data_IF_112384215149
#
_entry.id   IF_112384215149
#
_cell.length_a   1.000
_cell.length_b   1.000
_cell.length_c   1.000
_cell.angle_alpha   90.00
_cell.angle_beta   90.00
_cell.angle_gamma   90.00
#
_symmetry.space_group_name_H-M   'P 1'
#
loop_
_entity.id
_entity.type
_entity.pdbx_description
1 polymer ?
#
# COMPACT_ATOMS: atom_id res chain seq x y z
N UNK A 1 19.59 13.47 -4.34
CA UNK A 1 19.07 12.40 -3.74
C UNK A 1 17.70 12.73 -4.33
N UNK A 2 17.21 11.53 -4.92
CA UNK A 2 16.05 11.54 -6.23
C UNK A 2 15.09 10.77 -5.15
N UNK A 3 13.77 11.64 -5.44
CA UNK A 3 12.48 11.68 -5.32
C UNK A 3 12.11 10.35 -6.23
N UNK A 4 11.61 9.61 -5.95
CA UNK A 4 11.38 7.83 -6.85
C UNK A 4 9.48 8.24 -7.19
N UNK A 5 8.69 8.39 -8.08
CA UNK A 5 7.55 7.85 -8.34
C UNK A 5 7.04 6.42 -8.28
N UNK A 6 6.27 6.18 -7.36
CA UNK A 6 5.64 4.80 -7.80
C UNK A 6 4.67 4.39 -8.60
N UNK A 7 4.36 5.59 -9.42
CA UNK A 7 3.66 5.07 -10.83
C UNK A 7 4.13 5.06 -11.79
N UNK A 8 5.05 5.66 -12.14
CA UNK A 8 5.82 5.85 -13.35
C UNK A 8 7.20 4.85 -13.29
N UNK A 9 7.60 4.15 -12.39
CA UNK A 9 9.01 3.39 -12.20
C UNK A 9 8.69 2.37 -12.14
N UNK A 10 9.99 1.27 -12.84
CA UNK A 10 9.65 -0.21 -12.47
C UNK A 10 10.33 -0.43 -11.45
N UNK A 11 8.97 -1.27 -10.48
CA UNK A 11 9.24 -1.70 -8.85
C UNK A 11 8.48 -2.88 -8.57
N UNK A 12 7.26 -2.65 -9.00
CA UNK A 12 6.62 -4.07 -8.84
C UNK A 12 6.91 -5.45 -9.33
N UNK A 13 7.77 -6.66 -9.04
CA UNK A 13 7.82 -7.74 -9.60
C UNK A 13 6.67 -8.39 -9.75
N UNK A 14 6.90 -8.56 -11.01
CA UNK A 14 5.29 -9.48 -11.71
C UNK A 14 6.20 -10.70 -12.38
N UNK A 15 5.65 -11.88 -12.56
CA UNK A 15 5.61 -13.35 -12.88
C UNK A 15 4.59 -13.13 -14.66
N UNK A 16 5.48 -13.41 -15.52
CA UNK A 16 4.94 -13.36 -16.90
C UNK A 16 4.25 -15.16 -17.27
N UNK A 17 3.67 -15.36 -18.56
CA UNK A 17 2.79 -16.65 -18.62
C UNK A 17 4.05 -17.70 -18.95
N UNK A 18 5.37 -17.06 -19.37
CA UNK A 18 6.51 -17.92 -19.25
C UNK A 18 7.49 -18.18 -17.75
N UNK A 19 6.79 -17.71 -16.65
CA UNK A 19 7.22 -17.93 -15.25
C UNK A 19 8.87 -16.72 -15.05
N UNK A 20 8.72 -15.40 -16.08
CA UNK A 20 9.93 -14.87 -16.25
C UNK A 20 9.66 -14.08 -15.21
N UNK A 21 10.45 -13.34 -14.22
CA UNK A 21 10.42 -12.47 -13.46
C UNK A 21 10.87 -11.46 -13.70
N UNK A 22 10.34 -9.91 -13.60
CA UNK A 22 10.52 -8.84 -14.45
C UNK A 22 9.77 -7.71 -13.34
N UNK A 23 10.73 -6.42 -13.14
CA UNK A 23 9.81 -5.28 -12.78
C UNK A 23 8.83 -4.24 -13.58
N UNK A 24 8.10 -4.14 -13.18
CA UNK A 24 6.95 -3.19 -14.18
C UNK A 24 6.53 -2.34 -13.26
N UNK A 25 5.98 -1.00 -13.73
CA UNK A 25 5.23 0.24 -13.29
C UNK A 25 4.09 -0.15 -13.16
N UNK A 26 2.97 0.73 -12.65
CA UNK A 26 1.57 0.42 -12.28
C UNK A 26 0.68 0.80 -13.92
N UNK A 27 1.71 1.41 -14.55
CA UNK A 27 1.64 1.69 -16.00
C UNK A 27 1.35 0.47 -16.84
N UNK A 28 2.26 -0.49 -16.35
CA UNK A 28 2.21 -1.66 -17.73
C UNK A 28 1.22 -2.89 -16.98
N UNK A 29 0.37 -2.46 -16.17
CA UNK A 29 -0.44 -3.78 -15.40
C UNK A 29 -1.15 -4.41 -16.34
N UNK A 30 -1.48 -4.16 -17.96
CA UNK A 30 -2.28 -4.10 -18.48
C UNK A 30 -1.53 -5.23 -19.54
N UNK A 31 -0.46 -5.54 -19.56
CA UNK A 31 0.35 -6.27 -20.30
C UNK A 31 -0.38 -7.65 -19.98
N UNK A 32 -0.84 -8.39 -20.94
CA UNK A 32 -1.51 -9.54 -20.91
C UNK A 32 -0.64 -10.64 -21.19
N UNK A 33 0.73 -10.71 -21.23
CA UNK A 33 1.73 -11.67 -20.64
C UNK A 33 2.14 -11.53 -19.24
N UNK A 34 1.52 -10.45 -18.29
CA UNK A 34 1.75 -10.61 -16.87
C UNK A 34 0.78 -11.24 -16.20
N UNK A 35 0.64 -12.01 -15.33
CA UNK A 35 0.00 -12.92 -14.86
C UNK A 35 -0.33 -13.25 -13.23
N UNK A 36 0.79 -12.58 -12.76
CA UNK A 36 0.69 -12.32 -11.00
C UNK A 36 1.98 -11.50 -10.73
N UNK A 37 1.63 -11.46 -9.68
CA UNK A 37 2.46 -10.21 -8.60
C UNK A 37 3.56 -11.72 -8.27
N UNK A 38 4.70 -10.97 -7.90
CA UNK A 38 5.68 -12.33 -7.64
C UNK A 38 7.13 -11.52 -6.67
N UNK A 39 6.46 -10.98 -5.72
CA UNK A 39 7.09 -9.97 -4.69
C UNK A 39 7.85 -11.77 -3.66
N UNK A 40 8.89 -11.44 -3.50
CA UNK A 40 9.72 -11.99 -2.17
C UNK A 40 9.38 -12.33 -1.30
N UNK A 41 8.80 -11.59 -0.80
CA UNK A 41 8.15 -11.44 0.50
C UNK A 41 6.35 -11.48 0.84
N UNK A 42 5.88 -12.69 1.74
CA UNK A 42 4.55 -12.75 1.49
C UNK A 42 3.97 -10.84 2.12
N UNK A 43 4.31 -10.48 3.00
CA UNK A 43 3.53 -9.53 3.65
C UNK A 43 3.69 -8.30 2.30
N UNK A 44 4.91 -8.36 1.63
CA UNK A 44 5.01 -7.37 0.29
C UNK A 44 4.06 -7.75 -0.75
N UNK A 45 4.03 -9.19 -1.01
CA UNK A 45 3.21 -9.46 -2.43
C UNK A 45 2.25 -9.17 -1.58
N UNK A 46 1.45 -9.17 -0.46
CA UNK A 46 -0.24 -8.96 -0.41
C UNK A 46 -0.54 -7.26 -0.52
N UNK A 47 1.02 -6.66 0.12
CA UNK A 47 0.80 -5.54 0.16
C UNK A 47 0.64 -5.27 -1.35
N UNK A 48 1.10 -5.21 -2.41
CA UNK A 48 1.77 -4.86 -3.45
C UNK A 48 0.02 -5.25 -4.63
N UNK A 49 -0.45 -6.33 -4.45
CA UNK A 49 -2.03 -6.62 -4.72
C UNK A 49 -3.16 -5.58 -3.84
N UNK A 50 -2.98 -4.80 -2.63
CA UNK A 50 -3.69 -3.88 -1.63
C UNK A 50 -3.29 -2.58 -2.84
N UNK A 51 -2.14 -2.33 -3.14
CA UNK A 51 -1.51 -1.28 -3.65
C UNK A 51 -2.10 -0.88 -5.50
N UNK A 52 -1.99 -2.00 -5.61
CA UNK A 52 -2.88 -1.55 -7.43
C UNK A 52 -4.46 -1.62 -7.23
N UNK A 53 -5.20 -2.91 -6.38
CA UNK A 53 -6.07 -2.61 -6.24
C UNK A 53 -7.05 -0.83 -5.92
N UNK A 54 -6.56 -1.10 -4.76
CA UNK A 54 -6.92 0.87 -4.15
C UNK A 54 -6.49 1.76 -5.51
N UNK A 55 -5.35 1.72 -5.86
CA UNK A 55 -5.07 2.63 -7.03
C UNK A 55 -6.24 2.47 -8.29
N UNK A 56 -6.20 1.65 -8.50
CA UNK A 56 -7.65 1.16 -9.80
C UNK A 56 -8.90 1.45 -9.46
N UNK A 57 -9.65 1.09 -7.92
CA UNK A 57 -10.48 1.80 -7.30
C UNK A 57 -10.51 3.20 -7.13
N UNK A 58 -9.27 3.86 -6.74
CA UNK A 58 -9.27 5.33 -6.36
C UNK A 58 -9.60 5.93 -7.57
N UNK A 59 -8.85 5.56 -8.99
CA UNK A 59 -9.33 6.66 -10.12
C UNK A 59 -9.44 6.09 -11.08
N UNK A 60 -10.19 4.79 -10.80
CA UNK A 60 -11.13 4.35 -12.34
C UNK A 60 -12.30 3.13 -12.12
N UNK A 61 -12.42 3.30 -10.43
CA UNK A 61 -13.97 3.12 -9.90
C UNK A 61 -15.05 3.10 -11.42
N UNK A 62 -15.42 2.27 -11.77
CA UNK A 62 -16.83 2.33 -12.66
C UNK A 62 -18.16 2.13 -12.39
N UNK A 63 -18.89 3.70 -12.58
CA UNK A 63 -20.19 4.34 -12.56
C UNK A 63 -21.20 2.83 -11.59
N UNK A 64 -21.47 1.97 -12.22
CA UNK A 64 -22.61 0.65 -12.03
C UNK A 64 -21.81 -0.26 -12.36
N UNK A 65 -22.82 -1.33 -12.59
CA UNK A 65 -22.42 -2.73 -13.03
C UNK A 65 -22.02 -3.52 -14.42
N UNK A 66 -22.61 -2.41 -15.24
CA UNK A 66 -22.78 -2.51 -16.69
C UNK A 66 -21.79 -1.90 -17.48
N UNK A 67 -21.10 -0.45 -16.84
CA UNK A 67 -19.59 -0.17 -17.01
C UNK A 67 -18.52 -0.74 -16.27
N UNK A 68 -18.67 -1.85 -15.48
CA UNK A 68 -17.31 -3.00 -14.68
C UNK A 68 -17.30 -4.02 -15.79
N UNK A 69 -18.35 -4.52 -16.35
CA UNK A 69 -18.81 -5.59 -17.04
C UNK A 69 -18.35 -5.23 -18.58
N UNK A 70 -18.51 -3.87 -19.30
CA UNK A 70 -18.07 -3.15 -20.17
C UNK A 70 -16.19 -3.74 -20.21
N UNK A 71 -15.73 -3.10 -19.52
CA UNK A 71 -14.16 -2.91 -18.63
C UNK A 71 -13.81 -4.82 -18.76
N UNK A 72 -14.47 -4.95 -18.44
CA UNK A 72 -14.44 -6.54 -18.06
C UNK A 72 -13.94 -7.52 -19.53
N UNK A 73 -15.23 -7.62 -20.43
CA UNK A 73 -15.33 -7.83 -21.39
C UNK A 73 -13.96 -7.23 -22.89
N UNK A 74 -14.46 -5.94 -22.72
CA UNK A 74 -13.82 -4.98 -23.81
C UNK A 74 -12.37 -4.56 -23.44
N UNK A 75 -11.65 -4.72 -21.96
CA UNK A 75 -10.60 -4.29 -21.59
C UNK A 75 -10.58 -3.14 -21.00
N UNK A 76 -9.28 -2.09 -20.70
CA UNK A 76 -9.21 -0.84 -19.97
C UNK A 76 -7.96 -0.31 -21.56
N UNK A 77 -8.14 0.68 -21.74
CA UNK A 77 -7.47 1.21 -22.96
C UNK A 77 -6.37 2.11 -22.01
N UNK A 78 -4.81 1.82 -22.47
CA UNK A 78 -3.65 2.32 -21.76
C UNK A 78 -3.75 3.45 -21.77
N UNK A 79 -4.34 4.34 -22.58
CA UNK A 79 -4.08 5.69 -22.22
C UNK A 79 -5.31 6.17 -21.25
N UNK A 80 -6.62 5.40 -21.00
CA UNK A 80 -7.09 6.03 -19.98
C UNK A 80 -6.52 5.73 -18.25
N UNK A 81 -5.59 4.44 -18.61
CA UNK A 81 -4.81 4.09 -17.25
C UNK A 81 -4.10 5.04 -16.77
N UNK A 82 -3.26 5.75 -17.52
CA UNK A 82 -2.26 6.66 -17.59
C UNK A 82 -2.67 7.95 -17.03
N UNK A 83 -4.01 8.22 -17.92
CA UNK A 83 -4.61 9.66 -18.02
C UNK A 83 -5.24 9.55 -16.20
N UNK A 84 -5.84 8.11 -15.81
CA UNK A 84 -6.08 8.17 -14.63
C UNK A 84 -5.31 7.93 -13.76
N UNK A 85 -3.62 7.32 -13.54
CA UNK A 85 -3.12 7.39 -13.06
C UNK A 85 -2.37 8.70 -12.65
N UNK A 86 -2.04 9.54 -13.58
CA UNK A 86 -1.40 10.91 -13.68
C UNK A 86 -2.27 11.61 -12.88
N UNK A 87 -3.43 11.69 -12.64
CA UNK A 87 -3.72 12.82 -11.36
C UNK A 87 -3.59 12.43 -10.06
N UNK A 88 -3.31 11.37 -10.05
CA UNK A 88 -2.62 11.08 -8.50
C UNK A 88 -1.55 10.79 -8.37
N UNK A 89 -0.30 11.30 -9.21
CA UNK A 89 0.93 11.11 -9.51
C UNK A 89 1.92 11.87 -8.17
N UNK A 90 1.35 13.27 -8.21
CA UNK A 90 1.81 13.61 -7.02
C UNK A 90 1.89 13.20 -4.95
N UNK A 91 0.83 12.63 -5.40
CA UNK A 91 0.80 11.70 -3.90
C UNK A 91 1.43 10.52 -3.72
N UNK A 92 2.13 9.48 -5.12
CA UNK A 92 3.08 8.37 -5.00
C UNK A 92 4.33 9.16 -5.22
N UNK A 93 4.57 10.25 -4.95
CA UNK A 93 6.00 10.69 -4.46
C UNK A 93 6.45 9.83 -3.35
N UNK A 94 7.65 8.99 -3.51
CA UNK A 94 8.49 8.57 -2.02
C UNK A 94 9.84 9.34 -2.09
N UNK A 95 10.28 9.84 -1.10
CA UNK A 95 11.58 10.19 -0.94
C UNK A 95 11.68 11.49 0.08
N UNK A 96 12.52 12.55 0.50
CA UNK A 96 12.45 12.98 1.85
C UNK A 96 12.03 14.40 2.11
N UNK A 97 11.57 15.01 0.59
CA UNK A 97 10.44 16.22 1.10
C UNK A 97 8.99 15.83 1.05
N UNK A 98 7.98 16.69 1.33
CA UNK A 98 6.50 16.30 1.75
C UNK A 98 6.21 17.34 0.86
N UNK A 99 4.77 16.89 0.09
CA UNK A 99 4.07 15.30 0.69
C UNK A 99 5.07 14.32 0.44
N UNK A 100 5.08 12.99 0.92
CA UNK A 100 5.78 11.63 0.56
C UNK A 100 4.42 10.71 1.20
N UNK A 101 5.00 9.97 -0.06
CA UNK A 101 3.99 8.68 0.16
C UNK A 101 3.98 7.70 1.66
N UNK A 102 2.92 7.71 2.02
CA UNK A 102 2.74 7.16 3.68
C UNK A 102 3.69 7.56 4.33
N UNK A 103 4.26 8.86 4.05
CA UNK A 103 5.08 9.46 5.45
C UNK A 103 4.03 10.08 6.03
N UNK A 104 4.53 10.20 7.11
CA UNK A 104 4.03 11.80 8.39
C UNK A 104 4.50 12.57 7.46
N UNK A 105 3.65 14.22 7.47
CA UNK A 105 3.68 15.55 6.41
C UNK A 105 4.46 16.15 7.27
N UNK A 106 4.90 16.30 8.40
CA UNK A 106 5.98 16.94 9.14
C UNK A 106 6.81 16.40 9.91
N UNK A 107 8.21 16.77 9.84
CA UNK A 107 9.66 16.35 10.44
C UNK A 107 9.29 15.83 11.46
N UNK A 108 9.58 14.54 12.03
CA UNK A 108 9.84 14.37 13.03
C UNK A 108 11.12 14.38 14.20
N UNK A 109 10.55 14.67 15.23
CA UNK A 109 11.59 15.16 15.96
C UNK A 109 11.62 13.86 16.91
N UNK A 110 13.15 13.34 17.30
CA UNK A 110 13.48 12.68 18.39
C UNK A 110 14.71 11.74 17.80
N UNK A 111 15.06 10.59 18.50
CA UNK A 111 15.89 9.62 17.68
C UNK A 111 15.73 9.09 16.81
N UNK A 112 16.80 8.10 15.93
CA UNK A 112 16.02 7.27 14.64
C UNK A 112 16.06 6.08 15.32
N UNK A 113 15.30 5.50 14.72
CA UNK A 113 15.31 3.90 14.86
C UNK A 113 15.67 2.92 13.70
N UNK A 114 16.01 1.85 13.56
CA UNK A 114 16.25 0.84 12.61
C UNK A 114 14.94 0.74 11.37
N UNK A 115 15.05 0.87 10.26
CA UNK A 115 14.13 0.84 9.26
C UNK A 115 13.57 -0.49 9.05
N UNK A 116 14.15 -1.66 10.00
CA UNK A 116 13.47 -2.84 9.56
C UNK A 116 12.89 -2.77 10.85
N UNK A 117 12.23 -2.51 11.56
CA UNK A 117 11.31 -1.85 12.52
C UNK A 117 9.85 -1.61 11.57
N UNK A 118 9.91 -1.85 10.14
CA UNK A 118 8.53 -1.91 9.35
C UNK A 118 8.15 -3.14 9.72
N UNK A 119 8.99 -4.21 9.65
CA UNK A 119 8.74 -5.10 9.19
C UNK A 119 8.17 -5.66 10.34
N UNK A 120 6.99 -6.91 9.77
CA UNK A 120 6.33 -7.85 10.93
C UNK A 120 6.88 -8.36 12.08
N UNK A 121 7.75 -8.98 11.75
CA UNK A 121 8.89 -10.32 12.37
C UNK A 121 10.00 -9.28 13.49
N UNK A 122 9.82 -7.88 13.23
CA UNK A 122 11.00 -7.12 13.91
C UNK A 122 10.68 -7.04 15.71
N UNK A 123 11.49 -7.32 16.03
CA UNK A 123 10.67 -7.22 18.03
C UNK A 123 11.07 -5.80 18.26
N UNK A 124 9.35 -5.69 18.98
CA UNK A 124 9.59 -4.51 20.09
C UNK A 124 10.10 -4.28 21.49
N UNK A 125 10.24 -3.28 21.92
CA UNK A 125 10.99 -2.92 23.03
C UNK A 125 11.18 -4.19 23.81
N UNK A 126 9.17 -4.24 24.30
CA UNK A 126 9.27 -4.79 25.28
C UNK A 126 9.77 -6.97 24.69
N UNK A 127 9.80 -7.46 23.85
CA UNK A 127 9.82 -8.38 23.32
C UNK A 127 11.71 -8.42 23.52
N UNK A 128 12.36 -7.38 23.42
CA UNK A 128 13.36 -8.08 23.67
C UNK A 128 13.91 -7.50 25.03
N UNK A 129 13.13 -6.53 25.83
CA UNK A 129 13.57 -6.42 27.07
C UNK A 129 13.23 -7.41 27.86
N UNK A 130 12.75 -8.30 27.39
CA UNK A 130 11.75 -10.21 28.54
C UNK A 130 12.56 -11.16 27.88
N UNK A 131 13.43 -10.74 26.62
CA UNK A 131 14.45 -11.59 25.75
C UNK A 131 13.25 -12.70 25.28
N UNK A 132 12.51 -12.39 25.01
CA UNK A 132 11.25 -13.10 23.96
C UNK A 132 11.70 -12.88 22.49
N UNK A 133 12.78 -12.58 22.40
CA UNK A 133 12.84 -12.29 20.96
C UNK A 133 14.34 -13.62 20.22
N UNK A 134 14.51 -14.28 21.25
CA UNK A 134 15.72 -14.93 20.45
C UNK A 134 15.61 -15.96 18.84
N UNK A 135 14.31 -16.05 18.71
CA UNK A 135 14.05 -17.14 17.48
C UNK A 135 13.88 -15.78 16.54
N UNK A 136 13.70 -14.67 16.72
CA UNK A 136 13.71 -13.44 15.94
C UNK A 136 14.99 -13.00 15.26
N UNK A 137 15.42 -12.90 14.25
CA UNK A 137 16.83 -12.58 13.29
C UNK A 137 16.57 -10.98 14.12
N UNK A 138 17.44 -10.38 14.72
CA UNK A 138 18.07 -9.01 14.63
C UNK A 138 19.13 -8.75 13.64
N UNK A 139 19.37 -7.51 13.50
CA UNK A 139 20.00 -6.83 12.61
C UNK A 139 19.93 -5.37 11.50
N UNK A 140 20.45 -4.56 11.44
CA UNK A 140 19.83 -3.63 10.46
C UNK A 140 19.69 -4.19 9.10
N UNK A 141 18.84 -3.54 8.64
CA UNK A 141 18.16 -3.94 6.92
C UNK A 141 18.26 -2.77 6.60
N UNK A 142 18.81 -3.33 5.10
CA UNK A 142 19.02 -2.00 4.08
C UNK A 142 18.13 -2.24 3.20
N UNK A 143 17.43 -0.91 2.66
CA UNK A 143 16.10 -1.29 1.83
C UNK A 143 16.88 -0.30 0.34
N UNK A 144 16.66 -0.35 -0.90
CA UNK A 144 16.53 0.08 -1.45
C UNK A 144 14.79 1.28 -1.46
N UNK A 145 14.82 2.53 -2.56
CA UNK A 145 13.54 3.52 -1.94
C UNK A 145 12.51 2.44 -2.23
N UNK A 146 12.44 1.63 -3.29
CA UNK A 146 11.10 0.97 -3.91
C UNK A 146 10.91 -0.34 -2.64
N UNK A 147 11.93 -0.79 -2.28
CA UNK A 147 11.50 -1.70 -0.79
C UNK A 147 11.04 -1.20 0.73
N UNK A 148 11.94 -0.02 0.96
CA UNK A 148 11.05 1.14 1.82
C UNK A 148 10.00 1.53 1.66
N UNK A 149 9.34 1.65 0.49
CA UNK A 149 8.43 2.27 0.37
C UNK A 149 6.62 0.84 0.38
N UNK A 150 7.17 0.01 0.24
CA UNK A 150 6.43 -1.74 0.13
C UNK A 150 6.24 -1.55 1.74
N UNK A 151 7.62 -1.94 2.32
CA UNK A 151 7.52 -1.68 3.75
C UNK A 151 6.75 -1.15 4.71
N UNK A 152 6.79 0.47 4.41
CA UNK A 152 5.90 1.43 5.07
C UNK A 152 4.55 0.91 4.38
N UNK A 153 4.22 0.50 3.47
CA UNK A 153 2.84 0.79 2.99
C UNK A 153 2.40 -0.37 3.29
N UNK A 154 3.01 -1.47 3.60
CA UNK A 154 2.80 -2.73 4.51
C UNK A 154 2.67 -2.44 5.93
N UNK A 155 3.59 -1.99 6.82
CA UNK A 155 3.19 -1.47 8.01
C UNK A 155 1.83 -0.52 8.12
N UNK A 156 1.40 0.40 7.27
CA UNK A 156 0.38 1.31 7.65
C UNK A 156 -1.03 0.47 7.29
N UNK A 157 -0.66 -0.50 6.29
CA UNK A 157 -2.18 -1.36 6.36
C UNK A 157 -2.62 -1.99 7.60
N UNK A 158 -1.40 -3.04 7.64
CA UNK A 158 -1.25 -3.92 8.86
C UNK A 158 -0.63 -3.74 10.30
N UNK A 159 -0.89 -2.40 10.35
CA UNK A 159 -0.03 -1.83 11.93
C UNK A 159 -0.80 -2.36 12.69
N UNK A 160 -0.38 -3.30 13.62
CA UNK A 160 -0.55 -4.12 14.78
C UNK A 160 -1.02 -3.24 16.07
N UNK A 161 -1.67 -3.68 17.08
CA UNK A 161 -1.47 -2.99 18.46
C UNK A 161 0.20 -3.24 18.94
N UNK A 162 0.10 -2.19 19.34
CA UNK A 162 1.97 -2.29 19.82
C UNK A 162 1.98 -1.35 21.17
N UNK A 163 0.98 -0.42 22.07
CA UNK A 163 0.99 -0.10 23.17
C UNK A 163 0.51 1.33 23.26
N UNK A 164 1.10 2.23 24.25
CA UNK A 164 0.37 3.93 23.98
C UNK A 164 0.89 4.37 22.99
N UNK A 165 -0.52 5.02 22.29
CA UNK A 165 -0.45 5.85 21.23
C UNK A 165 -0.20 5.12 19.83
N UNK A 166 0.29 3.74 19.50
CA UNK A 166 0.11 2.85 18.89
C UNK A 166 -0.95 2.69 17.96
N UNK A 167 -1.56 3.27 16.91
CA UNK A 167 -2.85 3.01 16.16
C UNK A 167 -2.67 2.01 15.48
N UNK A 168 -3.73 1.12 15.41
CA UNK A 168 -4.13 -0.07 14.50
C UNK A 168 -4.19 0.24 12.80
N UNK A 169 -4.24 -0.40 12.41
CA UNK A 169 -4.42 -0.53 10.62
C UNK A 169 -6.17 -0.67 11.19
N UNK A 170 -6.54 -0.09 9.57
CA UNK A 170 -8.23 0.18 9.10
C UNK A 170 -8.65 -0.84 9.75
N UNK A 171 -8.04 -1.95 9.75
CA UNK A 171 -8.53 -3.54 9.28
C UNK A 171 -8.33 -4.26 11.07
N UNK A 172 -8.35 -3.02 12.12
CA UNK A 172 -7.82 -3.57 13.75
C UNK A 172 -6.72 -4.31 13.77
N UNK A 173 -5.28 -4.70 12.92
CA UNK A 173 -4.25 -4.66 13.11
C UNK A 173 -3.87 -5.93 12.48
N UNK A 174 -4.91 -6.35 12.04
CA UNK A 174 -5.02 -8.01 11.31
C UNK A 174 -5.12 -7.57 9.89
N UNK A 175 -4.11 -8.81 9.61
CA UNK A 175 -3.92 -8.71 8.09
C UNK A 175 -5.52 -9.38 6.78
N UNK A 176 -6.74 -9.41 7.79
CA UNK A 176 -7.66 -10.23 7.43
C UNK A 176 -8.45 -8.89 6.26
N UNK A 177 -7.97 -9.27 5.07
CA UNK A 177 -8.06 -8.86 3.70
C UNK A 177 -8.90 -10.20 3.10
N UNK A 178 -9.96 -9.86 2.06
CA UNK A 178 -10.26 -11.32 1.66
C UNK A 178 -10.66 -10.63 0.05
N UNK A 179 -9.81 -11.27 -0.92
CA UNK A 179 -9.75 -10.50 -2.43
C UNK A 179 -10.12 -11.72 -3.26
N UNK A 180 -10.98 -11.48 -4.47
CA UNK A 180 -11.14 -12.67 -5.37
C UNK A 180 -10.43 -13.11 -6.03
N UNK A 181 -9.95 -14.15 -6.08
CA UNK A 181 -8.68 -15.04 -6.68
C UNK A 181 -9.85 -15.18 -8.13
N UNK A 182 -9.07 -15.28 -9.40
CA UNK A 182 -9.24 -15.49 -10.39
C UNK A 182 -8.46 -17.47 -10.94
N UNK A 183 -9.55 -18.42 -10.79
CA UNK A 183 -8.44 -19.65 -11.32
C UNK A 183 -8.24 -19.97 -12.78
N UNK A 184 -9.54 -19.32 -13.06
CA UNK A 184 -9.54 -19.31 -14.93
C UNK A 184 -10.03 -18.43 -16.03
N UNK A 185 -9.90 -18.23 -16.83
CA UNK A 185 -10.76 -17.10 -17.53
C UNK A 185 -11.25 -17.59 -19.13
N UNK A 186 -12.14 -17.86 -19.41
CA UNK A 186 -12.32 -18.75 -20.69
C UNK A 186 -11.44 -19.82 -20.80
N UNK A 187 -10.92 -20.26 -20.38
CA UNK A 187 -10.49 -21.73 -19.94
C UNK A 187 -9.41 -21.72 -20.06
N UNK A 188 -8.43 -20.20 -19.61
CA UNK A 188 -7.26 -20.53 -19.29
C UNK A 188 -6.97 -20.07 -18.27
N UNK A 189 -5.79 -20.68 -17.61
CA UNK A 189 -5.43 -20.72 -16.27
C UNK A 189 -4.07 -19.40 -15.64
N UNK A 190 -3.86 -19.57 -17.10
CA UNK A 190 -3.09 -17.92 -16.65
C UNK A 190 -3.71 -16.59 -17.28
N UNK A 191 -4.43 -16.61 -16.16
CA UNK A 191 -5.12 -15.16 -16.27
C UNK A 191 -4.40 -13.94 -16.24
N UNK A 192 -4.45 -12.94 -16.76
CA UNK A 192 -3.84 -11.33 -16.93
C UNK A 192 -3.94 -11.03 -15.31
N UNK A 193 -3.47 -10.22 -14.67
CA UNK A 193 -2.96 -9.53 -13.89
C UNK A 193 -3.87 -8.55 -13.75
N UNK A 194 -4.35 -7.84 -14.73
CA UNK A 194 -5.12 -6.88 -14.54
C UNK A 194 -6.59 -7.42 -14.20
N UNK A 195 -6.88 -8.82 -14.96
CA UNK A 195 -7.89 -8.71 -14.61
C UNK A 195 -8.31 -9.78 -13.13
N UNK A 196 -7.38 -10.01 -12.62
CA UNK A 196 -7.40 -10.56 -11.69
C UNK A 196 -7.63 -9.11 -10.40
N UNK A 197 -6.64 -8.30 -11.27
CA UNK A 197 -7.33 -6.71 -10.02
C UNK A 197 -8.66 -6.35 -10.12
N UNK A 198 -9.06 -6.11 -11.15
CA UNK A 198 -10.13 -5.59 -11.58
C UNK A 198 -10.86 -6.60 -11.24
N UNK A 199 -11.16 -7.54 -10.93
CA UNK A 199 -12.32 -8.68 -10.38
C UNK A 199 -12.35 -7.91 -8.84
N UNK A 200 -11.50 -7.07 -8.33
CA UNK A 200 -11.66 -6.64 -6.71
C UNK A 200 -11.88 -5.67 -6.78
N UNK A 201 -12.08 -4.77 -7.81
CA UNK A 201 -12.50 -3.42 -7.76
C UNK A 201 -14.35 -3.47 -8.34
N UNK A 202 -14.97 -2.35 -7.46
CA UNK A 202 -16.31 -2.22 -6.77
C UNK A 202 -16.66 -1.45 -7.79
N UNK A 203 -18.01 -1.15 -8.46
CA UNK A 203 -18.89 -0.12 -9.07
C UNK A 203 -19.34 0.62 -7.47
N UNK A 204 -18.92 2.35 -7.87
CA UNK A 204 -19.02 3.12 -6.99
C UNK A 204 -20.81 3.06 -6.35
N UNK A 205 -21.71 2.55 -7.18
CA UNK A 205 -22.90 2.25 -6.63
C UNK A 205 -23.17 1.15 -5.18
N UNK A 206 -22.23 -0.06 -5.66
CA UNK A 206 -22.64 -1.00 -4.62
C UNK A 206 -21.42 -0.69 -3.76
N UNK A 207 -20.41 0.03 -3.35
CA UNK A 207 -18.81 0.70 -2.93
C UNK A 207 -19.45 1.75 -1.85
N UNK A 208 -20.29 2.49 -2.49
CA UNK A 208 -20.85 4.11 -2.07
C UNK A 208 -18.84 5.20 -1.97
N UNK A 209 -18.17 4.48 -3.21
CA UNK A 209 -16.91 5.06 -3.10
C UNK A 209 -16.89 5.79 -4.39
N UNK A 210 -16.98 7.01 -4.56
CA UNK A 210 -17.22 7.55 -6.20
C UNK A 210 -15.71 8.18 -6.29
N UNK A 211 -15.07 8.05 -7.75
CA UNK A 211 -14.06 8.53 -7.70
C UNK A 211 -14.12 9.91 -7.32
N UNK A 212 -12.95 10.48 -6.70
CA UNK A 212 -12.75 11.98 -6.33
C UNK A 212 -12.70 12.75 -6.99
N UNK A 213 -13.12 13.76 -6.48
CA UNK A 213 -13.01 15.09 -7.72
C UNK A 213 -11.89 15.56 -7.96
N UNK A 214 -10.84 15.66 -6.48
CA UNK A 214 -9.85 15.96 -5.57
C UNK A 214 -9.29 14.94 -4.78
N UNK A 215 -7.91 14.79 -5.42
CA UNK A 215 -7.23 14.14 -4.72
C UNK A 215 -6.12 14.57 -3.60
N UNK A 216 -6.65 15.05 -2.85
CA UNK A 216 -5.74 15.71 -1.60
C UNK A 216 -5.98 14.76 -0.55
N UNK A 217 -5.37 15.35 0.84
CA UNK A 217 -5.22 14.84 2.13
C UNK A 217 -6.59 14.00 2.39
N UNK A 218 -7.75 14.43 2.15
CA UNK A 218 -8.96 13.41 2.10
C UNK A 218 -9.24 12.34 1.87
N UNK A 219 -8.34 12.27 0.37
CA UNK A 219 -8.75 10.49 0.28
C UNK A 219 -6.80 10.13 0.51
N UNK A 220 -5.33 10.78 0.83
CA UNK A 220 -4.44 10.46 0.88
C UNK A 220 -3.92 11.24 2.01
N UNK A 221 -4.06 10.81 3.36
CA UNK A 221 -3.46 11.68 4.12
C UNK A 221 -2.18 12.10 4.59
N UNK A 222 -1.24 11.59 3.37
CA UNK A 222 0.29 12.08 3.68
C UNK A 222 0.37 13.01 3.04
N UNK A 223 -0.76 13.44 2.18
CA UNK A 223 -0.91 15.11 1.28
C UNK A 223 -0.96 16.37 2.29
N UNK A 224 -1.04 16.39 3.39
CA UNK A 224 -1.69 17.26 4.28
C UNK A 224 -1.13 16.80 5.63
N UNK A 225 -1.38 17.79 6.63
CA UNK A 225 -1.15 17.54 8.02
C UNK A 225 -1.57 16.39 8.31
N UNK A 226 -1.23 15.33 9.41
CA UNK A 226 -1.43 14.39 9.70
C UNK A 226 -1.94 14.59 10.90
N UNK A 227 -3.59 14.11 10.95
CA UNK A 227 -4.67 14.32 11.80
C UNK A 227 -4.21 13.16 13.47
N UNK A 228 -3.29 13.95 14.52
CA UNK A 228 -3.40 13.34 15.25
C UNK A 228 -4.19 12.56 16.39
N UNK A 229 -3.89 11.63 17.05
CA UNK A 229 -4.89 11.56 18.14
C UNK A 229 -4.24 11.26 19.49
N UNK A 230 -3.49 12.75 19.99
CA UNK A 230 -3.34 12.97 20.89
C UNK A 230 -4.36 13.19 21.96
N UNK A 231 -5.20 13.63 21.24
CA UNK A 231 -6.19 14.67 21.94
C UNK A 231 -7.22 13.22 22.42
N UNK A 232 -8.30 13.74 23.11
CA UNK A 232 -9.66 12.59 23.33
C UNK A 232 -10.67 13.42 22.51
N UNK A 233 -11.26 12.18 22.23
CA UNK A 233 -12.13 12.30 20.93
C UNK A 233 -11.65 12.80 19.25
N UNK A 234 -10.52 12.52 19.05
CA UNK A 234 -9.68 13.01 17.79
C UNK A 234 -9.42 11.83 17.05
N UNK A 235 -10.82 10.79 16.93
CA UNK A 235 -10.74 9.93 16.04
C UNK A 235 -11.09 10.33 14.84
N UNK A 236 -10.76 9.71 13.46
CA UNK A 236 -11.04 10.07 12.19
C UNK A 236 -12.10 8.80 11.72
N UNK A 237 -13.33 9.97 11.64
CA UNK A 237 -14.48 8.43 11.03
C UNK A 237 -14.69 8.63 9.48
N UNK A 238 -15.50 7.67 8.66
CA UNK A 238 -15.59 7.71 7.94
C UNK A 238 -16.48 9.16 6.76
N UNK A 239 -17.27 9.77 7.74
CA UNK A 239 -17.92 11.26 7.51
C UNK A 239 -17.18 11.92 7.17
N UNK A 240 -15.68 12.37 8.06
CA UNK A 240 -14.80 13.26 8.20
C UNK A 240 -14.10 13.76 7.27
N UNK A 241 -13.43 12.42 6.42
CA UNK A 241 -12.87 12.26 5.55
C UNK A 241 -13.67 11.68 4.13
N UNK A 242 -12.68 11.43 3.12
CA UNK A 242 -13.29 10.82 1.98
C UNK A 242 -13.41 8.55 2.36
N UNK A 243 -13.81 8.36 1.96
CA UNK A 243 -13.75 6.84 3.15
C UNK A 243 -12.68 5.65 1.71
N UNK A 244 -12.61 6.62 0.35
CA UNK A 244 -11.06 5.68 -0.07
C UNK A 244 -10.00 5.39 0.66
N UNK A 245 -9.85 6.40 1.62
CA UNK A 245 -9.00 6.61 2.70
C UNK A 245 -9.28 5.05 3.16
N UNK A 246 -9.82 4.03 3.34
CA UNK A 246 -9.70 2.61 3.42
C UNK A 246 -8.95 1.68 3.11
N UNK A 247 -8.45 2.79 1.93
CA UNK A 247 -7.02 1.75 0.45
C UNK A 247 -6.07 2.28 1.02
N UNK A 248 -6.06 3.47 2.07
CA UNK A 248 -4.86 4.52 1.57
C UNK A 248 -4.80 4.63 3.98
N UNK A 249 -5.25 4.12 4.49
CA UNK A 249 -5.15 4.80 6.16
C UNK A 249 -3.36 4.58 6.55
N UNK A 250 -3.22 5.54 6.79
CA UNK A 250 -1.61 5.73 7.62
C UNK A 250 -1.71 6.29 8.98
N UNK A 251 -2.07 4.92 10.17
CA UNK A 251 -2.15 4.49 11.34
C UNK A 251 -1.12 5.08 12.28
N UNK A 252 0.42 5.01 11.17
CA UNK A 252 1.56 5.57 12.06
C UNK A 252 1.89 6.89 11.82
N UNK A 253 3.04 7.37 12.41
CA UNK A 253 3.71 8.56 11.91
C UNK A 253 4.76 7.84 11.93
N UNK A 254 5.06 7.75 10.77
CA UNK A 254 6.98 7.48 10.41
C UNK A 254 7.31 8.28 9.19
N UNK A 255 8.27 8.79 9.77
CA UNK A 255 10.02 9.81 8.58
C UNK A 255 11.04 8.95 8.36
N UNK A 256 11.10 8.09 6.97
CA UNK A 256 12.85 8.02 6.74
C UNK A 256 13.58 8.63 6.41
N UNK A 257 14.54 8.28 7.02
CA UNK A 257 16.00 9.33 7.19
C UNK A 257 16.59 8.72 5.89
N UNK A 258 17.05 10.24 5.22
CA UNK A 258 17.41 10.18 3.45
C UNK A 258 18.69 10.63 3.82
N UNK A 259 19.05 11.35 4.74
CA UNK A 259 20.08 11.98 5.19
C UNK A 259 21.63 11.21 4.96
N UNK A 260 21.38 9.95 5.69
CA UNK A 260 22.11 8.92 6.01
C UNK A 260 21.93 7.56 5.06
N UNK A 261 22.54 7.42 4.15
CA UNK A 261 22.18 6.97 2.84
C UNK A 261 23.68 5.62 2.28
N UNK A 262 23.55 4.78 2.33
CA UNK A 262 24.54 3.82 1.71
C UNK A 262 24.45 3.51 0.80
N UNK A 263 25.68 3.13 -0.12
CA UNK A 263 25.70 1.72 -1.66
C UNK A 263 26.16 0.81 -0.79
N UNK A 264 25.48 -0.36 -1.83
CA UNK A 264 25.15 -1.65 -1.58
C UNK A 264 24.46 -1.82 -2.50
N UNK A 265 24.17 -3.43 -1.96
CA UNK A 265 23.21 -4.27 -2.01
C UNK A 265 21.45 -4.11 -1.07
N UNK A 266 20.56 -4.39 -1.74
CA UNK A 266 18.99 -4.40 -0.58
C UNK A 266 18.97 -5.70 -0.40
N UNK A 267 18.97 -5.94 0.82
CA UNK A 267 18.42 -6.96 1.51
C UNK A 267 17.61 -7.48 1.13
N UNK A 268 16.38 -6.74 0.26
CA UNK A 268 15.26 -7.80 0.19
C UNK A 268 15.10 -8.17 -1.25
N UNK A 269 15.20 -6.98 -2.45
CA UNK A 269 14.71 -7.06 -3.57
C UNK A 269 16.26 -7.51 -4.64
N UNK A 270 17.46 -7.87 -3.73
CA UNK A 270 18.69 -8.02 -3.82
C UNK A 270 20.00 -6.76 -5.11
N UNK A 271 18.74 -6.12 -5.43
CA UNK A 271 19.67 -4.98 -6.34
C UNK A 271 20.65 -3.71 -5.86
N UNK A 272 21.68 -3.81 -6.47
CA UNK A 272 22.07 -2.72 -6.08
C UNK A 272 21.45 -1.51 -6.00
N UNK A 273 22.30 -0.43 -5.46
CA UNK A 273 21.48 0.83 -5.10
C UNK A 273 22.48 1.49 -4.51
N UNK A 274 22.56 2.63 -4.84
CA UNK A 274 23.57 4.08 -3.95
C UNK A 274 22.53 4.78 -3.17
N UNK A 275 21.14 4.32 -2.84
CA UNK A 275 20.77 4.95 -2.21
C UNK A 275 19.95 4.16 -0.96
N UNK A 276 20.53 3.22 -0.49
CA UNK A 276 19.79 2.04 0.54
C UNK A 276 19.70 2.94 1.76
N UNK A 277 18.75 3.14 2.42
CA UNK A 277 17.90 3.83 3.49
C UNK A 277 17.95 2.08 4.77
N UNK A 278 18.44 2.85 5.80
CA UNK A 278 18.21 1.86 7.20
C UNK A 278 17.57 2.43 8.68
N UNK A 279 17.06 3.63 8.57
CA UNK A 279 16.70 4.48 9.84
C UNK A 279 15.03 5.02 9.03
N UNK A 280 14.84 5.83 10.27
CA UNK A 280 13.15 6.35 10.24
C UNK A 280 13.49 6.94 11.56
N UNK A 281 12.45 8.09 11.35
CA UNK A 281 12.16 8.70 13.11
C UNK A 281 10.57 8.03 12.82
N UNK A 282 10.30 7.88 14.38
CA UNK A 282 8.45 7.72 14.31
C UNK A 282 8.05 8.41 15.79
N UNK A 283 6.83 8.79 15.82
CA UNK A 283 5.86 9.18 17.03
C UNK A 283 4.72 8.66 16.78
N UNK A 284 4.14 8.45 18.02
CA UNK A 284 3.33 8.42 18.64
C UNK A 284 1.50 8.85 18.24
N UNK A 285 0.47 8.18 18.09
CA UNK A 285 -0.44 8.54 18.08
C UNK A 285 -0.88 9.62 16.62
N UNK A 286 -0.47 8.42 15.77
CA UNK A 286 -1.09 8.53 14.14
C UNK A 286 -2.46 8.77 14.31
N UNK A 287 -2.79 8.40 13.26
CA UNK A 287 -4.39 8.47 12.77
C UNK A 287 -5.23 7.53 13.39
N UNK A 288 -6.35 7.43 14.27
CA UNK A 288 -7.27 6.54 14.64
C UNK A 288 -8.34 6.44 14.08
N UNK A 289 -8.24 5.48 13.46
CA UNK A 289 -9.46 5.36 12.70
C UNK A 289 -11.11 4.77 13.51
N UNK A 290 -12.47 4.94 13.43
CA UNK A 290 -13.39 4.70 14.72
C UNK A 290 -14.47 4.31 13.47
N UNK A 291 -15.09 3.76 13.43
CA UNK A 291 -16.29 3.45 12.82
C UNK A 291 -16.04 2.98 11.23
N UNK A 292 -15.08 2.51 10.74
CA UNK A 292 -14.56 2.17 9.31
C UNK A 292 -14.56 0.89 8.82
N UNK A 293 -15.29 0.41 7.97
CA UNK A 293 -15.31 -0.91 7.84
C UNK A 293 -14.59 -0.86 6.26
N UNK A 294 -13.34 -1.50 6.45
CA UNK A 294 -12.51 -2.01 4.96
C UNK A 294 -13.39 -2.49 4.07
N UNK A 295 -13.57 -2.18 2.58
CA UNK A 295 -13.88 -2.69 1.30
C UNK A 295 -14.10 -4.63 1.06
N UNK A 296 -12.98 -4.79 1.36
CA UNK A 296 -12.11 -5.82 1.43
C UNK A 296 -12.10 -6.72 2.65
N UNK A 297 -12.78 -6.04 3.95
CA UNK A 297 -12.78 -6.47 5.45
C UNK A 297 -14.16 -7.32 5.46
N UNK A 298 -15.11 -7.44 4.49
CA UNK A 298 -16.58 -8.03 4.87
C UNK A 298 -16.64 -9.41 4.05
N UNK A 299 -17.62 -10.21 4.61
CA UNK A 299 -17.60 -11.40 4.45
C UNK A 299 -18.01 -11.37 2.65
N UNK A 300 -17.99 -11.97 2.03
CA UNK A 300 -18.50 -12.18 0.83
C UNK A 300 -19.65 -12.47 0.87
N UNK A 301 -20.56 -12.02 0.58
CA UNK A 301 -21.60 -12.55 0.27
C UNK A 301 -22.20 -12.69 -1.13
N UNK A 302 -22.12 -13.71 -1.60
CA UNK A 302 -21.85 -14.44 -2.85
C UNK A 302 -23.14 -14.34 -3.26
N UNK A 303 -23.62 -13.70 -3.99
CA UNK A 303 -24.90 -13.74 -4.72
C UNK A 303 -24.43 -14.31 -6.12
N UNK A 304 -24.94 -16.04 -5.89
CA UNK A 304 -24.54 -16.87 -6.91
C UNK A 304 -25.00 -16.07 -8.31
N UNK A 305 -24.12 -16.14 -8.68
CA UNK A 305 -23.71 -16.10 -10.39
C UNK A 305 -24.17 -17.36 -11.00
N UNK A 306 -25.68 -17.39 -11.28
CA UNK A 306 -25.79 -18.40 -12.49
C UNK A 306 -25.76 -17.50 -13.88
#
# INVERSE_FOLDING_TARGET
MTQISLISEQWIPVRDRKGVVRKISPLEILDEEIVDIAAERADFQTALWQFLIGLIQTTLAPEDEDAWFDIWEEGLEKADLAKAFSKVGPAFIFGPQSPSFMQDFDQLEGEAVPLAALLPESPGENTIKHNKDFFIKRGEKRFCPHCAAMALFSLQLNAPSGGQGYRTGLRGGGPLTTLIELHSYKGDRNVPLWRKLWANVMPEFESNLPVPKEFDAAVFPWMGKTRTSKAKGSETTPEQVNPLQAYWGMPRRVRIDFEDLEEGRCDFCGEESDQLLSKMKVQNYGINYSGWVHPHGQPCTCKSFR
#
